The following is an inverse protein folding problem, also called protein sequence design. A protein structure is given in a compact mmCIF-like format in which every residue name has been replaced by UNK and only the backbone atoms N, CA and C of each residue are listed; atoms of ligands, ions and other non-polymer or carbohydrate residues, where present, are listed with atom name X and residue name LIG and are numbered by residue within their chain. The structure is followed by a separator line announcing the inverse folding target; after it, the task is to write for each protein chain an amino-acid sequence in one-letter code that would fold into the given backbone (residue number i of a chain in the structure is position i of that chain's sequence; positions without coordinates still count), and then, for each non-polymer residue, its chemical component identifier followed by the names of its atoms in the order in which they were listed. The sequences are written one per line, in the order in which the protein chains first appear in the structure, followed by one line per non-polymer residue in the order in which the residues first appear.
data_IF_455364062263
#
_entry.id   IF_455364062263
#
_cell.length_a   1.000
_cell.length_b   1.000
_cell.length_c   1.000
_cell.angle_alpha   90.00
_cell.angle_beta   90.00
_cell.angle_gamma   90.00
#
_symmetry.space_group_name_H-M   'P 1'
#
loop_
_entity.id
_entity.type
_entity.pdbx_description
1 polymer ?
#
# COMPACT_ATOMS: atom_id res chain seq x y z
N UNK A 1 24.80 -17.44 22.17
CA UNK A 1 24.77 -16.84 23.14
C UNK A 1 24.09 -15.43 23.02
N UNK A 2 22.68 -14.83 23.57
CA UNK A 2 22.44 -13.89 22.71
C UNK A 2 23.14 -13.03 23.53
N UNK A 3 23.04 -11.65 22.20
CA UNK A 3 23.49 -10.71 21.99
C UNK A 3 22.99 -9.94 23.41
N UNK A 4 24.11 -9.12 24.35
CA UNK A 4 23.34 -8.52 25.14
C UNK A 4 21.55 -9.18 25.82
N UNK A 5 21.74 -10.64 26.25
CA UNK A 5 20.23 -10.72 26.95
C UNK A 5 19.16 -10.86 26.07
N UNK A 6 19.27 -10.17 24.77
CA UNK A 6 17.87 -10.49 24.25
C UNK A 6 17.89 -12.05 23.16
N UNK A 7 16.79 -13.00 23.38
CA UNK A 7 16.85 -13.73 22.27
C UNK A 7 17.21 -13.52 20.70
N UNK A 8 17.62 -14.28 20.33
CA UNK A 8 17.99 -14.21 18.42
C UNK A 8 16.52 -14.21 18.18
N UNK A 9 15.35 -14.87 18.63
CA UNK A 9 14.02 -15.14 18.17
C UNK A 9 13.35 -13.83 17.99
N UNK A 10 13.98 -12.58 18.83
CA UNK A 10 13.24 -11.56 19.02
C UNK A 10 13.44 -10.56 17.97
N UNK A 11 15.02 -10.11 18.01
CA UNK A 11 16.22 -10.01 16.93
C UNK A 11 15.34 -10.28 15.21
N UNK A 12 14.89 -11.74 14.98
CA UNK A 12 14.87 -11.52 13.90
C UNK A 12 13.19 -11.46 13.46
N UNK A 13 12.28 -11.87 14.42
CA UNK A 13 11.27 -11.40 14.71
C UNK A 13 10.76 -9.64 13.84
N UNK A 14 12.30 -8.87 14.88
CA UNK A 14 12.03 -7.38 14.39
C UNK A 14 12.29 -7.05 13.25
N UNK A 15 12.88 -7.70 12.57
CA UNK A 15 13.81 -8.02 10.81
C UNK A 15 13.14 -8.17 10.05
N UNK A 16 12.06 -9.14 10.17
CA UNK A 16 10.91 -9.45 9.52
C UNK A 16 10.13 -8.68 9.61
N UNK A 17 9.16 -8.02 10.51
CA UNK A 17 8.98 -6.78 10.78
C UNK A 17 9.20 -5.58 9.85
N UNK A 18 10.26 -5.44 10.16
CA UNK A 18 10.85 -3.90 9.93
C UNK A 18 10.62 -4.95 7.90
N UNK A 19 11.33 -5.20 7.13
CA UNK A 19 10.97 -5.99 5.68
C UNK A 19 9.95 -5.77 5.47
N UNK A 20 8.74 -6.57 6.08
CA UNK A 20 7.48 -6.79 5.71
C UNK A 20 6.98 -5.10 5.40
N UNK A 21 7.34 -4.57 6.30
CA UNK A 21 7.03 -2.87 6.39
C UNK A 21 7.32 -2.38 5.11
N UNK A 22 8.70 -2.55 4.97
CA UNK A 22 9.45 -1.78 3.64
C UNK A 22 9.17 -2.46 2.45
N UNK A 23 8.55 -3.57 2.08
CA UNK A 23 8.30 -4.13 1.07
C UNK A 23 7.16 -3.88 0.73
N UNK A 24 6.02 -3.89 1.16
CA UNK A 24 4.91 -3.30 1.35
C UNK A 24 4.18 -1.56 1.06
N UNK A 25 5.39 -0.70 1.54
CA UNK A 25 5.57 0.61 1.75
C UNK A 25 6.36 0.65 -0.16
N UNK A 26 7.31 -0.17 -0.47
CA UNK A 26 7.82 -0.35 -1.84
C UNK A 26 6.26 -0.30 -2.83
N UNK A 27 5.34 -1.37 -2.63
CA UNK A 27 4.85 -1.57 -3.37
C UNK A 27 3.51 -0.75 -3.63
N UNK A 28 3.43 -0.11 -2.50
CA UNK A 28 2.11 0.98 -2.42
C UNK A 28 2.14 2.18 -3.52
N UNK A 29 3.68 2.72 -2.95
CA UNK A 29 4.71 3.37 -3.24
C UNK A 29 4.22 3.24 -5.26
N UNK A 30 4.44 2.20 -5.47
CA UNK A 30 4.05 2.20 -7.05
C UNK A 30 2.90 2.06 -7.26
N UNK A 31 1.83 2.05 -7.06
CA UNK A 31 0.76 1.75 -7.13
C UNK A 31 -0.19 3.17 -7.39
N UNK A 32 0.24 4.21 -6.09
CA UNK A 32 0.63 5.40 -6.07
C UNK A 32 0.72 6.00 -7.31
N UNK A 33 2.03 5.94 -7.75
CA UNK A 33 2.78 6.09 -8.84
C UNK A 33 1.86 6.17 -9.79
N UNK A 34 1.88 4.74 -10.26
CA UNK A 34 0.94 4.65 -11.72
C UNK A 34 -0.48 5.46 -11.65
N UNK A 35 -1.39 5.56 -10.20
CA UNK A 35 -2.39 5.67 -10.71
C UNK A 35 -2.73 7.48 -10.47
N UNK A 36 -1.18 8.10 -10.18
CA UNK A 36 -1.12 9.39 -10.46
C UNK A 36 -0.87 9.84 -12.24
N UNK A 37 -0.07 8.57 -12.67
CA UNK A 37 -0.26 8.72 -14.15
C UNK A 37 -1.42 8.70 -14.72
N UNK A 38 -2.14 7.29 -14.53
CA UNK A 38 -3.37 7.34 -15.35
C UNK A 38 -4.59 8.54 -14.63
N UNK A 39 -4.28 9.02 -13.99
CA UNK A 39 -5.10 10.80 -13.70
C UNK A 39 -4.72 11.45 -14.27
N UNK A 40 -3.49 11.46 -14.85
CA UNK A 40 -3.07 12.84 -15.63
C UNK A 40 -3.77 12.56 -17.39
N UNK A 41 -3.32 11.21 -17.33
CA UNK A 41 -4.10 10.40 -18.87
C UNK A 41 -5.57 11.35 -18.69
N UNK A 42 -6.13 10.76 -18.26
CA UNK A 42 -7.51 11.07 -17.74
C UNK A 42 -8.15 12.30 -18.20
N UNK A 43 -7.62 13.29 -17.68
CA UNK A 43 -7.33 14.77 -17.50
C UNK A 43 -7.35 15.25 -18.87
N UNK A 44 -6.18 15.09 -20.09
CA UNK A 44 -5.72 15.11 -20.83
C UNK A 44 -6.78 14.77 -22.38
N UNK A 45 -7.17 13.14 -21.81
CA UNK A 45 -8.29 12.57 -22.60
C UNK A 45 -9.83 13.79 -21.90
N UNK A 46 -10.46 13.94 -20.87
CA UNK A 46 -11.42 14.96 -21.23
C UNK A 46 -11.23 16.17 -21.81
N UNK A 47 -9.97 17.00 -21.52
CA UNK A 47 -9.28 18.11 -22.30
C UNK A 47 -9.93 17.93 -23.75
N UNK A 48 -9.39 16.87 -24.78
CA UNK A 48 -9.67 16.49 -25.67
C UNK A 48 -10.71 15.96 -26.43
N UNK A 49 -11.91 15.59 -25.28
CA UNK A 49 -13.09 15.75 -25.50
C UNK A 49 -13.52 14.14 -25.91
N UNK A 50 -12.53 13.47 -25.78
CA UNK A 50 -12.62 11.92 -25.96
C UNK A 50 -12.98 11.45 -24.76
N UNK A 51 -13.03 12.01 -23.40
CA UNK A 51 -13.69 11.28 -22.17
C UNK A 51 -14.76 12.45 -21.90
N UNK A 52 -16.09 12.07 -20.97
CA UNK A 52 -17.01 13.01 -20.58
C UNK A 52 -16.73 12.46 -19.24
N UNK A 53 -16.66 13.49 -18.13
CA UNK A 53 -16.04 13.83 -16.82
C UNK A 53 -17.50 12.82 -16.10
N UNK A 54 -18.73 12.62 -16.44
CA UNK A 54 -19.72 11.78 -16.07
C UNK A 54 -18.96 10.21 -15.93
N UNK A 55 -18.82 10.26 -17.38
CA UNK A 55 -17.99 8.74 -17.54
C UNK A 55 -16.84 8.24 -16.73
N UNK A 56 -16.15 9.18 -16.00
CA UNK A 56 -14.77 8.90 -15.04
C UNK A 56 -15.91 8.94 -13.93
N UNK A 57 -16.44 9.58 -13.39
CA UNK A 57 -17.28 10.06 -11.91
C UNK A 57 -18.19 8.17 -12.17
N UNK A 58 -18.63 7.74 -12.90
CA UNK A 58 -19.75 6.69 -12.98
C UNK A 58 -18.68 5.53 -13.24
N UNK A 59 -17.15 5.43 -13.41
CA UNK A 59 -16.65 4.83 -13.41
C UNK A 59 -15.31 4.58 -11.83
N UNK A 60 -15.13 5.44 -11.51
CA UNK A 60 -14.88 5.59 -10.12
C UNK A 60 -16.00 4.82 -9.13
N UNK A 61 -16.79 5.11 -8.93
CA UNK A 61 -18.29 4.70 -8.33
C UNK A 61 -18.33 3.49 -8.51
N UNK A 62 -18.00 3.12 -9.63
CA UNK A 62 -17.82 1.30 -9.56
C UNK A 62 -16.55 0.85 -8.95
N UNK A 63 -15.82 1.40 -8.93
CA UNK A 63 -14.69 0.77 -8.35
C UNK A 63 -14.37 1.00 -6.69
N UNK A 64 -15.13 2.03 -6.28
CA UNK A 64 -15.72 2.21 -4.83
C UNK A 64 -16.11 1.01 -4.23
N UNK A 65 -17.19 0.22 -5.38
CA UNK A 65 -17.88 -1.36 -4.85
C UNK A 65 -17.22 -2.34 -4.77
N UNK A 66 -16.01 -2.37 -5.62
CA UNK A 66 -15.28 -2.94 -5.28
C UNK A 66 -13.98 -3.38 -4.35
N UNK A 67 -13.55 -1.97 -4.02
CA UNK A 67 -13.09 -1.20 -2.78
C UNK A 67 -13.74 -1.90 -1.84
N UNK A 68 -14.98 -1.66 -1.15
CA UNK A 68 -15.75 -2.32 -0.17
C UNK A 68 -15.77 -3.61 -0.03
N UNK A 69 -15.55 -4.45 -0.91
CA UNK A 69 -15.30 -5.99 -1.46
C UNK A 69 -14.47 -6.12 -0.88
N UNK A 70 -13.33 -5.85 -1.88
CA UNK A 70 -11.74 -6.07 -1.30
C UNK A 70 -11.52 -5.77 -0.01
N UNK A 71 -12.30 -4.94 0.96
CA UNK A 71 -11.88 -4.19 2.33
C UNK A 71 -11.91 -5.74 2.97
N UNK A 72 -13.29 -6.71 2.57
CA UNK A 72 -13.66 -7.64 3.23
C UNK A 72 -12.47 -9.02 2.88
N UNK A 73 -12.05 -9.14 1.95
CA UNK A 73 -11.08 -9.92 1.94
C UNK A 73 -9.42 -9.47 2.31
N UNK A 74 -9.40 -8.05 2.57
CA UNK A 74 -7.82 -7.49 3.52
C UNK A 74 -8.10 -8.18 4.82
N UNK A 75 -9.23 -7.66 5.18
CA UNK A 75 -9.78 -7.88 6.76
C UNK A 75 -9.12 -9.01 7.21
N UNK A 76 -9.17 -10.36 6.23
CA UNK A 76 -8.58 -11.58 6.78
C UNK A 76 -6.84 -11.78 6.94
N UNK A 77 -6.48 -11.09 5.49
CA UNK A 77 -4.96 -11.06 4.93
C UNK A 77 -3.97 -9.91 6.15
N UNK A 78 -4.89 -8.95 6.50
CA UNK A 78 -3.67 -7.76 7.58
C UNK A 78 -3.80 -8.18 8.68
N UNK A 79 -4.32 -8.93 8.97
CA UNK A 79 -3.69 -9.96 10.43
C UNK A 79 -2.94 -10.56 10.26
N UNK A 80 -2.49 -11.15 9.31
CA UNK A 80 -0.63 -11.46 9.32
C UNK A 80 0.23 -10.39 9.08
N UNK A 81 0.09 -9.58 9.26
CA UNK A 81 0.63 -8.18 9.03
C UNK A 81 0.93 -7.28 10.36
N UNK A 82 2.41 -7.17 10.87
CA UNK A 82 2.64 -6.98 12.36
C UNK A 82 2.39 -5.88 12.70
N UNK A 83 0.88 -5.35 11.96
CA UNK A 83 0.96 -3.70 11.95
C UNK A 83 0.98 -2.35 12.95
N UNK A 84 0.14 -3.24 14.12
CA UNK A 84 1.34 -2.61 15.15
C UNK A 84 2.68 -2.84 15.89
N UNK A 85 3.19 -3.06 15.10
CA UNK A 85 5.00 -3.20 14.68
C UNK A 85 5.59 -1.77 14.96
N UNK A 86 6.09 -1.51 15.78
CA UNK A 86 6.96 -0.07 15.26
C UNK A 86 7.95 -0.31 14.22
N UNK A 87 8.76 -1.49 14.53
CA UNK A 87 9.64 -1.36 13.26
C UNK A 87 9.16 -2.04 11.79
N UNK A 88 7.77 -2.24 11.97
CA UNK A 88 7.26 -2.54 10.55
C UNK A 88 6.20 -1.32 10.17
N UNK A 89 5.86 -0.14 11.28
CA UNK A 89 5.45 1.06 10.79
C UNK A 89 7.05 1.50 10.26
N UNK A 90 8.11 1.48 10.74
CA UNK A 90 9.09 2.32 10.29
C UNK A 90 9.66 1.72 8.71
N UNK A 91 9.31 0.64 8.69
CA UNK A 91 9.84 0.20 7.73
C UNK A 91 8.81 0.40 6.42
N UNK A 92 7.68 0.61 6.40
CA UNK A 92 6.37 1.01 5.66
C UNK A 92 6.58 2.50 5.55
N UNK A 93 7.09 3.44 6.11
CA UNK A 93 7.44 4.52 6.07
C UNK A 93 8.42 4.66 4.74
N UNK A 94 9.71 3.94 5.62
CA UNK A 94 10.68 4.33 4.78
C UNK A 94 10.46 3.76 3.07
N UNK A 95 10.05 2.69 2.95
CA UNK A 95 9.24 1.75 1.54
C UNK A 95 8.30 2.92 0.69
N UNK A 96 7.71 3.41 1.39
CA UNK A 96 6.84 4.58 0.85
C UNK A 96 7.64 5.67 0.58
N UNK A 97 8.46 6.08 1.42
CA UNK A 97 9.50 7.42 0.81
C UNK A 97 11.05 7.08 0.05
N UNK A 98 11.43 6.09 0.16
CA UNK A 98 12.34 5.15 -0.66
C UNK A 98 11.92 4.79 -1.36
N UNK A 99 11.12 3.68 -1.94
CA UNK A 99 10.64 2.86 -2.91
C UNK A 99 10.45 3.37 -4.24
#
# INVERSE_FOLDING_TARGET
MPIAGIPYTEIVMAIVAFVLGFLVGYLIKNVIKIGIIVLAIIVILIAIGVVSPHTVVSGLQSMGVYATQAEQYVSRIINYLPYNSILFIIGFVIGLVKG
#
